data_IF_311776722245
#
_entry.id   IF_311776722245
#
_cell.length_a   1.000
_cell.length_b   1.000
_cell.length_c   1.000
_cell.angle_alpha   90.00
_cell.angle_beta   90.00
_cell.angle_gamma   90.00
#
_symmetry.space_group_name_H-M   'P 1'
#
loop_
_entity.id
_entity.type
_entity.pdbx_description
1 polymer ?
#
# COMPACT_ATOMS: atom_id res chain seq x y z
N UNK A 1 -3.01 -22.75 4.94
CA UNK A 1 -4.23 -21.46 4.62
C UNK A 1 -4.60 -21.48 3.25
N UNK A 2 -5.92 -21.72 3.36
CA UNK A 2 -6.92 -22.19 1.78
C UNK A 2 -7.00 -20.24 1.64
N UNK A 3 -6.47 -20.45 0.49
CA UNK A 3 -7.20 -18.56 0.29
C UNK A 3 -8.13 -19.02 -0.57
N UNK A 4 -9.59 -18.44 -0.45
CA UNK A 4 -10.81 -18.26 -0.87
C UNK A 4 -10.56 -17.27 -2.19
N UNK A 5 -10.57 -17.97 -3.41
CA UNK A 5 -10.20 -17.38 -4.56
C UNK A 5 -11.51 -16.15 -4.60
N UNK A 6 -12.52 -15.89 -4.03
CA UNK A 6 -13.60 -15.50 -4.30
C UNK A 6 -13.46 -14.04 -3.17
N UNK A 7 -12.90 -14.17 -2.45
CA UNK A 7 -12.68 -12.88 -1.85
C UNK A 7 -11.83 -11.86 -1.98
N UNK A 8 -12.37 -10.78 -1.23
CA UNK A 8 -11.96 -9.51 -1.88
C UNK A 8 -10.77 -9.04 -1.48
N UNK A 9 -10.41 -8.04 -2.09
CA UNK A 9 -8.65 -7.27 -2.20
C UNK A 9 -8.75 -7.13 -0.91
N UNK A 10 -9.42 -6.52 -0.15
CA UNK A 10 -9.87 -5.80 1.38
C UNK A 10 -9.08 -7.14 2.18
N UNK A 11 -9.97 -8.11 2.14
CA UNK A 11 -9.81 -9.26 2.78
C UNK A 11 -9.08 -9.75 2.37
N UNK A 12 -8.08 -10.19 1.46
CA UNK A 12 -6.66 -10.80 1.18
C UNK A 12 -5.71 -10.07 1.92
N UNK A 13 -5.59 -8.75 1.48
CA UNK A 13 -4.51 -7.99 2.35
C UNK A 13 -4.78 -7.98 3.72
N UNK A 14 -6.05 -7.85 4.18
CA UNK A 14 -5.66 -8.10 5.69
C UNK A 14 -5.31 -9.52 6.21
N UNK A 15 -5.59 -10.40 5.70
CA UNK A 15 -5.08 -11.97 6.28
C UNK A 15 -3.16 -12.14 5.83
N UNK A 16 -2.71 -10.94 4.82
CA UNK A 16 -1.77 -10.68 4.36
C UNK A 16 -0.79 -10.34 5.95
N UNK A 17 -1.85 -9.37 6.11
CA UNK A 17 -0.54 -8.26 7.62
C UNK A 17 -0.87 -8.95 8.32
N UNK A 18 -1.27 -10.20 8.72
CA UNK A 18 -1.72 -10.82 10.29
C UNK A 18 -1.30 -11.94 10.09
N UNK A 19 -1.31 -12.56 8.84
CA UNK A 19 -0.79 -14.18 8.58
C UNK A 19 0.57 -14.19 7.61
N UNK A 20 1.10 -13.16 7.29
CA UNK A 20 2.55 -13.60 6.34
C UNK A 20 2.94 -13.85 7.34
N UNK A 21 4.42 -14.45 7.38
CA UNK A 21 5.69 -15.20 7.96
C UNK A 21 6.62 -15.07 7.19
N UNK A 22 7.68 -14.49 7.60
CA UNK A 22 9.25 -15.00 7.08
C UNK A 22 9.68 -15.93 6.62
N UNK A 23 10.81 -16.24 6.43
CA UNK A 23 11.50 -17.66 6.29
C UNK A 23 11.88 -18.35 7.79
N UNK A 24 11.97 -17.15 8.84
CA UNK A 24 12.29 -17.81 10.31
C UNK A 24 10.97 -17.64 10.82
N UNK A 25 9.65 -17.60 10.37
CA UNK A 25 8.78 -17.64 11.03
C UNK A 25 8.20 -16.35 11.79
N UNK A 26 8.70 -15.50 11.65
CA UNK A 26 8.54 -14.03 12.09
C UNK A 26 7.21 -13.47 11.19
N UNK A 27 5.88 -12.75 12.03
CA UNK A 27 5.17 -11.92 11.66
C UNK A 27 5.46 -10.33 11.57
N UNK A 28 6.22 -10.09 10.08
CA UNK A 28 6.85 -8.79 10.00
C UNK A 28 6.02 -7.93 10.33
N UNK A 29 4.78 -8.21 9.83
CA UNK A 29 3.46 -6.96 8.83
C UNK A 29 2.97 -7.13 10.36
N UNK A 30 3.01 -7.87 11.47
CA UNK A 30 2.19 -7.07 12.79
C UNK A 30 3.16 -6.73 13.50
N UNK A 31 4.16 -6.74 13.45
CA UNK A 31 5.50 -5.76 14.54
C UNK A 31 5.19 -4.38 13.59
N UNK A 32 5.50 -4.49 12.20
CA UNK A 32 5.11 -3.52 11.70
C UNK A 32 3.96 -2.23 12.18
N UNK A 33 3.00 -2.88 11.93
CA UNK A 33 1.59 -2.25 12.32
C UNK A 33 1.95 -1.70 13.88
N UNK A 34 2.06 -2.63 14.70
CA UNK A 34 2.55 -2.43 16.37
C UNK A 34 3.56 -1.07 16.51
N UNK A 35 4.33 -1.28 15.44
CA UNK A 35 5.20 -0.29 15.80
C UNK A 35 4.83 1.23 14.58
N UNK A 36 3.94 1.44 14.28
CA UNK A 36 3.49 2.13 13.36
C UNK A 36 2.27 2.87 14.20
N UNK A 37 1.81 2.66 15.52
CA UNK A 37 1.01 2.42 16.16
C UNK A 37 1.58 3.63 17.67
N UNK A 38 2.81 2.57 18.04
CA UNK A 38 3.81 3.31 19.07
C UNK A 38 4.27 4.42 18.91
N UNK A 39 5.01 4.86 17.10
CA UNK A 39 6.08 5.75 16.80
C UNK A 39 5.18 6.95 16.08
N UNK A 40 3.82 6.56 15.86
CA UNK A 40 2.77 7.57 15.28
C UNK A 40 3.14 7.55 13.81
N UNK A 41 3.64 6.81 13.10
CA UNK A 41 3.78 6.66 11.85
C UNK A 41 2.82 6.24 10.70
N UNK A 42 2.68 7.16 10.24
CA UNK A 42 1.35 6.91 8.60
C UNK A 42 1.18 6.15 7.66
N UNK A 43 2.21 5.04 8.00
CA UNK A 43 2.84 4.18 6.36
C UNK A 43 3.38 3.21 6.69
N UNK A 44 3.05 1.62 6.12
CA UNK A 44 3.50 0.42 6.46
C UNK A 44 4.45 0.21 5.17
N UNK A 45 5.67 0.08 5.20
CA UNK A 45 6.65 -1.05 3.58
C UNK A 45 6.22 -2.35 3.88
N UNK A 46 5.49 -2.74 2.41
CA UNK A 46 5.20 -4.09 2.34
C UNK A 46 5.97 -4.56 1.00
N UNK A 47 6.75 -5.88 1.07
CA UNK A 47 7.72 -5.89 0.36
C UNK A 47 6.69 -7.06 -0.75
N UNK A 48 7.04 -6.28 -2.14
CA UNK A 48 6.20 -7.26 -3.29
C UNK A 48 6.70 -8.34 -3.11
N UNK A 49 7.43 -9.21 -2.90
CA UNK A 49 7.61 -10.42 -3.44
C UNK A 49 7.38 -11.72 -1.73
N UNK A 50 7.23 -10.64 -0.52
CA UNK A 50 6.28 -11.41 0.86
C UNK A 50 5.04 -11.23 -0.28
N UNK A 51 4.16 -10.39 -0.98
CA UNK A 51 2.89 -10.79 -1.54
C UNK A 51 2.54 -11.56 -2.46
N UNK A 52 3.59 -11.87 -3.04
CA UNK A 52 4.35 -12.83 -4.46
C UNK A 52 4.07 -13.90 -3.92
N UNK A 53 4.81 -14.23 -2.99
CA UNK A 53 4.59 -15.49 -2.13
C UNK A 53 3.56 -16.20 -1.00
N UNK A 54 2.69 -14.95 -0.41
CA UNK A 54 1.50 -15.49 0.14
C UNK A 54 0.63 -15.35 -0.82
N UNK A 55 0.54 -14.49 -1.71
CA UNK A 55 -0.94 -14.52 -2.99
C UNK A 55 -0.16 -13.97 -4.24
N UNK A 56 0.37 -14.70 -5.06
CA UNK A 56 0.40 -14.62 -6.36
C UNK A 56 -0.21 -13.78 -7.39
N UNK A 57 -1.98 -14.09 -7.25
CA UNK A 57 -2.85 -13.39 -7.72
C UNK A 57 -2.97 -11.93 -7.39
N UNK A 58 -3.02 -11.30 -6.20
CA UNK A 58 -2.84 -10.27 -5.44
C UNK A 58 -1.80 -9.66 -5.73
N UNK A 59 -0.49 -9.82 -5.80
CA UNK A 59 0.43 -9.49 -6.32
C UNK A 59 -0.05 -8.89 -7.73
N UNK A 60 -0.27 -9.91 -8.36
CA UNK A 60 -0.34 -9.40 -10.35
C UNK A 60 -1.87 -8.54 -10.20
N UNK A 61 -2.68 -8.52 -9.33
CA UNK A 61 -3.56 -7.70 -9.39
C UNK A 61 -2.83 -5.74 -8.78
N UNK A 62 -1.74 -6.08 -8.07
CA UNK A 62 -0.82 -5.12 -7.80
C UNK A 62 -0.22 -4.32 -8.73
N UNK A 63 0.50 -4.96 -9.88
CA UNK A 63 1.04 -4.22 -11.03
C UNK A 63 -0.55 -4.15 -11.69
N UNK A 64 -1.50 -4.59 -12.38
CA UNK A 64 -2.26 -4.81 -13.26
C UNK A 64 -3.15 -3.88 -12.90
N UNK A 65 -3.40 -3.10 -11.75
CA UNK A 65 -4.56 -2.47 -11.27
C UNK A 65 -4.38 -1.65 -10.03
N UNK A 66 -2.94 -0.89 -9.75
CA UNK A 66 -2.22 -0.61 -8.95
C UNK A 66 -3.27 0.73 -7.93
N UNK A 67 -4.33 1.29 -8.86
CA UNK A 67 -4.92 2.28 -7.86
C UNK A 67 -6.06 1.84 -7.25
N UNK A 68 -6.67 0.15 -7.72
CA UNK A 68 -7.86 -0.10 -6.47
C UNK A 68 -6.99 -0.90 -5.67
N UNK A 69 -6.35 -1.95 -5.86
CA UNK A 69 -5.41 -2.76 -5.42
C UNK A 69 -4.53 -2.18 -4.04
N UNK A 70 -3.90 -0.90 -4.28
CA UNK A 70 -2.97 -0.11 -3.31
C UNK A 70 -4.11 0.49 -2.27
N UNK A 71 -5.19 1.05 -3.10
CA UNK A 71 -7.08 1.43 -1.92
C UNK A 71 -6.99 -0.01 -1.15
N UNK A 72 -7.21 -0.56 -1.41
CA UNK A 72 -7.78 -2.28 -0.53
C UNK A 72 -6.49 -2.24 0.38
N UNK A 73 -5.16 -2.19 0.29
CA UNK A 73 -4.41 -2.32 1.03
C UNK A 73 -4.32 -1.18 1.80
N UNK A 74 -4.65 -0.11 1.92
CA UNK A 74 -4.89 0.98 2.82
C UNK A 74 -6.01 0.87 3.49
N UNK A 75 -6.64 0.58 3.19
CA UNK A 75 -8.60 0.33 3.93
C UNK A 75 -8.15 -0.88 4.49
N UNK A 76 -7.46 -1.97 4.17
CA UNK A 76 -6.89 -3.27 5.45
C UNK A 76 -6.47 -3.07 6.62
N UNK A 77 -5.31 -1.63 6.08
CA UNK A 77 -4.33 -1.04 7.19
C UNK A 77 -4.74 -0.83 8.46
N UNK A 78 -5.97 0.00 8.20
CA UNK A 78 -7.01 0.49 8.93
C UNK A 78 -7.78 -0.40 9.91
N UNK A 79 -8.44 -1.41 9.04
CA UNK A 79 -8.99 -2.51 9.57
C UNK A 79 -8.20 -2.94 10.82
N UNK A 80 -7.04 -3.20 10.62
CA UNK A 80 -6.06 -4.19 11.66
C UNK A 80 -5.74 -2.86 12.76
N UNK A 81 -5.34 -1.74 12.04
CA UNK A 81 -5.10 -0.88 12.92
C UNK A 81 -5.90 -0.75 13.83
N UNK A 82 -7.46 -0.24 13.66
CA UNK A 82 -8.76 -0.12 14.29
C UNK A 82 -8.61 -1.54 15.46
N UNK A 83 -8.05 -2.92 15.03
CA UNK A 83 -8.45 -3.78 16.21
C UNK A 83 -7.04 -3.40 17.03
N UNK A 84 -5.61 -3.34 16.67
CA UNK A 84 -4.25 -2.87 17.47
C UNK A 84 -4.21 -1.82 18.51
N UNK A 85 -5.20 -0.30 18.22
CA UNK A 85 -4.90 0.69 18.08
C UNK A 85 -6.14 1.29 17.93
N UNK A 86 -7.41 1.39 18.24
CA UNK A 86 -8.89 2.10 18.26
C UNK A 86 -8.59 3.42 17.56
N UNK A 87 -7.81 3.98 18.97
CA UNK A 87 -7.63 5.71 19.46
C UNK A 87 -6.26 6.28 17.92
N UNK A 88 -5.41 5.28 18.01
CA UNK A 88 -4.83 5.83 16.72
C UNK A 88 -5.36 5.71 15.43
N UNK A 89 -6.14 4.68 15.00
CA UNK A 89 -6.66 4.23 13.79
C UNK A 89 -7.83 5.40 13.67
N UNK A 90 -8.54 6.27 14.77
CA UNK A 90 -9.43 7.47 14.73
C UNK A 90 -9.25 8.87 14.78
N UNK A 91 -7.01 9.01 14.82
CA UNK A 91 -6.60 10.08 14.61
C UNK A 91 -7.16 11.28 14.07
N UNK A 92 -7.62 10.78 12.56
CA UNK A 92 -8.18 11.27 11.35
C UNK A 92 -7.21 11.64 10.29
N UNK A 93 -6.02 11.03 11.14
CA UNK A 93 -4.74 10.93 9.75
C UNK A 93 -5.11 9.48 8.98
N UNK A 94 -4.49 10.01 7.50
CA UNK A 94 -4.29 8.71 6.41
C UNK A 94 -3.18 8.28 6.39
N UNK A 95 -3.77 6.78 6.41
CA UNK A 95 -2.69 5.49 6.85
C UNK A 95 -2.36 4.95 4.88
N UNK A 96 -1.04 4.61 5.05
CA UNK A 96 -0.96 4.44 3.38
C UNK A 96 -0.41 2.86 3.24
N UNK A 97 -0.08 2.06 2.38
CA UNK A 97 0.93 0.73 2.55
C UNK A 97 1.24 1.41 1.06
N UNK A 98 3.40 1.18 1.44
CA UNK A 98 3.93 1.49 0.48
C UNK A 98 4.32 0.29 0.16
N UNK A 99 4.80 0.23 -1.39
CA UNK A 99 4.87 -0.94 -1.92
C UNK A 99 6.97 -1.27 -2.16
N UNK A 100 7.51 -2.22 -1.65
CA UNK A 100 8.72 -1.90 -2.27
C UNK A 100 9.17 -3.43 -3.26
N UNK A 101 10.77 -3.17 -4.06
CA UNK A 101 10.94 -4.71 -4.37
C UNK A 101 9.91 -4.53 -6.11
N UNK A 102 9.18 -3.76 -6.23
CA UNK A 102 8.46 -4.03 -7.39
C UNK A 102 9.48 -4.50 -8.59
N UNK A 103 8.90 -5.75 -9.13
CA UNK A 103 9.83 -6.15 -10.24
C UNK A 103 9.97 -5.69 -11.51
N UNK A 104 10.89 -5.62 -12.39
CA UNK A 104 11.24 -4.87 -13.49
C UNK A 104 11.25 -3.58 -13.38
N UNK A 105 12.99 -3.08 -13.06
CA UNK A 105 13.03 -1.60 -13.49
C UNK A 105 12.91 -1.36 -15.04
N UNK A 106 12.29 0.00 -15.51
CA UNK A 106 12.15 0.36 -16.51
C UNK A 106 12.90 1.24 -17.00
N UNK A 107 13.61 1.16 -17.65
CA UNK A 107 14.61 2.57 -18.15
C UNK A 107 13.16 3.74 -18.41
N UNK A 108 14.01 4.90 -18.14
CA UNK A 108 13.56 6.08 -18.78
C UNK A 108 12.65 5.86 -19.99
N UNK A 109 13.52 6.31 -20.78
CA UNK A 109 13.59 6.15 -22.65
C UNK A 109 12.89 5.01 -23.04
N UNK A 110 12.53 3.91 -22.30
CA UNK A 110 12.12 2.47 -22.53
C UNK A 110 10.37 3.07 -22.18
N UNK A 111 9.95 4.11 -21.65
CA UNK A 111 8.43 4.40 -21.19
C UNK A 111 7.54 4.17 -22.48
N UNK A 112 6.31 3.30 -22.51
CA UNK A 112 5.57 3.15 -23.85
C UNK A 112 3.90 2.56 -23.06
N UNK A 113 3.28 3.11 -24.27
CA UNK A 113 1.83 2.54 -23.63
C UNK A 113 1.44 1.84 -23.24
N UNK A 114 2.42 0.29 -23.40
CA UNK A 114 2.02 -0.58 -22.64
C UNK A 114 2.39 -0.62 -21.11
N UNK A 115 2.95 0.89 -20.39
CA UNK A 115 3.09 0.72 -19.01
C UNK A 115 1.57 1.09 -18.57
N UNK A 116 1.09 2.33 -19.45
CA UNK A 116 -0.31 2.79 -19.13
C UNK A 116 -0.99 2.50 -17.77
N UNK A 117 -1.30 2.95 -16.94
CA UNK A 117 -2.21 2.75 -15.53
C UNK A 117 -1.49 1.21 -14.77
N UNK A 118 -0.29 0.86 -15.31
CA UNK A 118 0.34 -0.35 -14.92
C UNK A 118 1.06 0.41 -12.98
N UNK A 119 1.72 -0.89 -12.30
CA UNK A 119 2.75 -0.37 -11.67
C UNK A 119 4.25 -0.99 -11.73
N UNK A 120 4.94 0.16 -12.22
CA UNK A 120 6.40 -0.02 -11.92
C UNK A 120 7.56 0.38 -11.62
N UNK A 121 8.85 0.35 -11.44
CA UNK A 121 9.57 0.72 -10.81
C UNK A 121 10.68 1.59 -12.25
N UNK A 122 10.99 2.19 -11.82
CA UNK A 122 12.01 3.83 -12.37
C UNK A 122 13.32 3.68 -11.71
N UNK A 123 14.18 3.81 -12.15
CA UNK A 123 15.51 4.17 -11.72
C UNK A 123 16.05 5.31 -12.39
N UNK A 124 16.60 6.97 -11.50
CA UNK A 124 17.40 7.78 -12.34
C UNK A 124 17.70 9.24 -10.99
N UNK A 125 18.60 10.03 -11.45
CA UNK A 125 19.12 10.59 -11.18
C UNK A 125 17.76 12.17 -10.90
N UNK A 126 18.09 12.49 -9.75
CA UNK A 126 16.71 13.24 -9.92
C UNK A 126 17.95 15.26 -9.67
N UNK A 127 17.56 15.73 -10.89
CA UNK A 127 18.69 17.03 -11.26
C UNK A 127 17.60 18.09 -10.94
N UNK A 128 16.71 18.03 -10.36
CA UNK A 128 14.88 19.32 -10.13
C UNK A 128 14.24 19.07 -9.22
N UNK A 129 13.87 20.33 -8.66
CA UNK A 129 12.46 19.99 -7.54
C UNK A 129 12.20 20.65 -7.44
N UNK A 130 10.92 20.88 -7.07
CA UNK A 130 10.02 22.23 -6.93
C UNK A 130 9.98 22.40 -5.59
N UNK A 131 10.00 23.60 -5.06
CA UNK A 131 8.90 23.81 -3.76
C UNK A 131 8.12 23.23 -3.50
N UNK A 132 7.37 22.98 -2.18
CA UNK A 132 6.41 21.68 -1.89
C UNK A 132 5.74 22.90 -1.75
N UNK A 133 4.26 23.08 -2.25
CA UNK A 133 2.69 23.56 -2.62
C UNK A 133 2.24 22.22 -1.68
N UNK A 134 1.00 23.25 -0.92
CA UNK A 134 -0.24 22.65 -0.74
C UNK A 134 -0.70 22.71 -1.77
N UNK A 135 -2.05 21.21 -2.06
CA UNK A 135 -2.62 21.39 -2.88
C UNK A 135 -3.83 20.72 -2.57
N UNK A 136 -5.14 21.76 -3.36
CA UNK A 136 -6.88 21.15 -3.14
C UNK A 136 -6.70 19.99 -3.20
N UNK A 137 -7.31 19.18 -1.78
CA UNK A 137 -7.42 17.82 -1.84
C UNK A 137 -9.25 17.78 -1.71
N UNK A 138 -9.55 18.67 -1.06
CA UNK A 138 -11.59 18.71 -0.91
C UNK A 138 -11.94 19.85 -1.12
N UNK A 139 -12.50 20.54 -2.25
CA UNK A 139 -13.25 21.97 -2.39
C UNK A 139 -14.78 21.38 -1.72
N UNK A 140 -15.16 22.74 -0.79
CA UNK A 140 -16.09 22.61 -0.24
C UNK A 140 -16.46 24.03 -0.73
N UNK A 141 -17.83 24.13 -1.49
CA UNK A 141 -18.35 25.37 -1.43
C UNK A 141 -19.73 25.95 -1.23
N UNK A 142 -20.06 26.80 -0.88
CA UNK A 142 -21.70 27.61 -0.50
C UNK A 142 -22.05 28.67 -0.92
N UNK A 143 -23.12 28.93 -1.69
CA UNK A 143 -24.03 29.20 -2.29
C UNK A 143 -23.77 30.80 -1.15
N UNK A 144 -23.76 31.80 -2.11
CA UNK A 144 -24.10 33.06 -1.88
C UNK A 144 -25.28 33.27 -1.34
N UNK A 145 -25.58 34.06 -0.44
CA UNK A 145 -27.28 34.66 -0.21
C UNK A 145 -27.63 35.55 -0.57
#
# INVERSE_FOLDING_TARGET
>A
MHIDMTSTPVERFREFYQGYQDENGRHIYVDQVQKMSLEGLTSIILNYDDLLRFDPELARLLRENPEETIKAADDSLVEVLRIEDPIYASSGEVFHARFISIPDIVDLRRLRSVHLAKLISVEGIIIRQSVVKPLLVQGVFQCAI
#
